data_IF_248351746915
#
_entry.id   IF_248351746915
#
_cell.length_a   1.000
_cell.length_b   1.000
_cell.length_c   1.000
_cell.angle_alpha   90.00
_cell.angle_beta   90.00
_cell.angle_gamma   90.00
#
_symmetry.space_group_name_H-M   'P 1'
#
loop_
_entity.id
_entity.type
_entity.pdbx_description
1 polymer ?
#
# COMPACT_ATOMS: atom_id res chain seq x y z
N UNK A 1 6.17 -17.57 -3.26
CA UNK A 1 5.54 -16.94 -2.04
C UNK A 1 5.70 -15.27 -1.58
N UNK A 2 4.78 -14.54 -2.19
CA UNK A 2 4.95 -12.73 -2.23
C UNK A 2 5.03 -12.18 -1.34
N UNK A 3 5.61 -11.01 -1.14
CA UNK A 3 5.66 -10.20 0.17
C UNK A 3 4.76 -8.99 -0.32
N UNK A 4 3.96 -8.82 0.17
CA UNK A 4 3.11 -7.19 0.37
C UNK A 4 3.47 -6.26 1.53
N UNK A 5 3.99 -5.29 1.53
CA UNK A 5 3.91 -4.32 2.27
C UNK A 5 2.79 -3.23 2.41
N UNK A 6 2.36 -3.14 3.34
CA UNK A 6 1.35 -2.22 3.63
C UNK A 6 1.01 -1.29 4.82
N UNK A 7 0.75 0.34 4.46
CA UNK A 7 1.16 1.05 5.66
C UNK A 7 -0.36 1.91 5.49
N UNK A 8 -1.05 1.05 5.32
CA UNK A 8 -2.82 1.45 5.19
C UNK A 8 -3.94 0.33 5.66
N UNK A 9 -5.00 0.24 5.16
CA UNK A 9 -6.08 -0.51 5.97
C UNK A 9 -5.93 -2.12 5.58
N UNK A 10 -5.15 -2.55 5.15
CA UNK A 10 -5.00 -3.94 5.08
C UNK A 10 -3.96 -4.31 6.03
N UNK A 11 -3.92 -3.51 6.89
CA UNK A 11 -3.21 -4.11 8.53
C UNK A 11 -4.27 -4.70 9.11
N UNK A 12 -5.58 -3.76 8.83
CA UNK A 12 -7.16 -4.34 9.67
C UNK A 12 -7.60 -6.02 9.33
N UNK A 13 -7.71 -7.05 10.15
CA UNK A 13 -8.10 -8.21 10.52
C UNK A 13 -9.38 -8.39 9.61
N UNK A 14 -10.01 -7.52 9.57
CA UNK A 14 -11.18 -7.28 8.80
C UNK A 14 -10.77 -7.18 7.20
N UNK A 15 -10.39 -6.10 6.56
CA UNK A 15 -9.72 -6.07 5.41
C UNK A 15 -8.87 -7.45 4.86
N UNK A 16 -8.37 -7.91 5.88
CA UNK A 16 -7.35 -9.03 4.96
C UNK A 16 -9.14 -10.69 4.91
N UNK A 17 -9.51 -10.40 6.26
CA UNK A 17 -10.88 -12.04 5.86
C UNK A 17 -11.78 -11.44 4.67
N UNK A 18 -12.01 -10.26 4.24
CA UNK A 18 -12.52 -9.80 3.16
C UNK A 18 -12.04 -10.09 1.85
N UNK A 19 -10.75 -9.59 1.89
CA UNK A 19 -9.93 -9.49 0.48
C UNK A 19 -9.51 -10.82 0.13
N UNK A 20 -8.72 -11.39 1.17
CA UNK A 20 -7.84 -12.95 1.10
C UNK A 20 -8.44 -14.23 1.85
N UNK A 21 -9.66 -13.68 2.72
CA UNK A 21 -10.24 -14.90 3.03
C UNK A 21 -10.00 -15.47 4.31
N UNK A 22 -8.66 -14.95 5.12
CA UNK A 22 -7.70 -15.73 5.75
C UNK A 22 -6.81 -14.19 6.68
N UNK A 23 -6.65 -14.44 7.70
CA UNK A 23 -5.38 -13.26 7.86
C UNK A 23 -4.08 -13.96 7.34
N UNK A 24 -3.48 -12.83 7.26
CA UNK A 24 -2.26 -12.89 6.60
C UNK A 24 -1.28 -12.73 7.68
N UNK A 25 0.16 -13.34 7.67
CA UNK A 25 0.90 -13.89 8.12
C UNK A 25 1.91 -12.60 8.04
N UNK A 26 2.34 -11.94 8.63
CA UNK A 26 3.29 -10.58 8.86
C UNK A 26 3.65 -10.21 9.73
N UNK A 27 5.28 -9.28 9.46
CA UNK A 27 5.98 -8.59 10.10
C UNK A 27 5.66 -7.11 10.14
N UNK A 28 6.50 -6.64 11.14
CA UNK A 28 6.65 -5.02 10.87
C UNK A 28 8.09 -4.83 10.29
N UNK A 29 7.78 -4.22 9.03
CA UNK A 29 9.11 -3.56 8.50
C UNK A 29 8.97 -2.25 8.25
N UNK A 30 10.16 -1.55 7.59
CA UNK A 30 9.76 -0.34 7.05
C UNK A 30 10.28 -0.11 5.95
N UNK A 31 9.69 0.91 4.77
CA UNK A 31 9.60 1.20 3.55
C UNK A 31 10.83 2.54 3.62
N UNK A 32 11.79 2.30 2.55
CA UNK A 32 12.96 3.61 2.81
C UNK A 32 13.23 4.02 1.59
N UNK A 33 13.12 5.40 1.45
CA UNK A 33 12.85 6.24 0.24
C UNK A 33 12.12 6.46 -0.40
N UNK A 34 10.90 6.45 0.44
CA UNK A 34 9.30 7.34 0.68
C UNK A 34 9.21 7.81 1.86
N UNK A 35 8.13 8.48 1.78
CA UNK A 35 7.13 9.57 2.68
C UNK A 35 6.03 9.16 2.38
N UNK A 36 4.90 9.38 3.28
CA UNK A 36 3.47 9.18 3.84
C UNK A 36 3.44 10.63 2.97
N UNK A 37 2.42 10.93 1.79
CA UNK A 37 1.46 12.00 1.44
C UNK A 37 0.19 11.91 1.73
N UNK A 38 -0.83 12.68 0.90
CA UNK A 38 -1.87 12.59 1.06
C UNK A 38 -2.16 12.96 -0.80
N UNK A 39 -3.63 11.73 -1.25
CA UNK A 39 -3.60 12.14 -2.39
C UNK A 39 -5.28 12.28 -2.36
N UNK A 40 -5.33 13.14 -3.28
CA UNK A 40 -6.58 13.17 -3.03
C UNK A 40 -7.76 12.37 -3.99
N UNK A 41 -8.44 11.77 -3.49
CA UNK A 41 -9.59 10.63 -4.10
C UNK A 41 -10.83 11.46 -4.78
N UNK A 42 -10.69 11.65 -6.03
CA UNK A 42 -12.40 12.70 -6.67
C UNK A 42 -13.21 10.88 -7.06
N UNK A 43 -12.37 9.61 -6.96
CA UNK A 43 -13.53 8.75 -7.34
C UNK A 43 -14.40 8.17 -5.98
N UNK A 44 -16.37 8.73 -6.94
CA UNK A 44 -17.50 8.79 -6.53
C UNK A 44 -17.28 7.27 -5.67
N UNK A 45 -16.56 6.45 -6.16
CA UNK A 45 -16.94 4.50 -5.15
C UNK A 45 -15.83 4.60 -4.02
N UNK A 46 -14.68 5.00 -4.31
CA UNK A 46 -13.78 5.35 -3.43
C UNK A 46 -14.09 6.09 -2.25
N UNK A 47 -14.96 7.69 -2.73
CA UNK A 47 -15.49 8.74 -1.71
C UNK A 47 -16.53 7.88 -0.91
N UNK A 48 -17.29 7.05 -1.51
CA UNK A 48 -18.70 6.39 -0.61
C UNK A 48 -18.11 5.51 -0.19
N UNK A 49 -16.88 4.35 -0.43
CA UNK A 49 -16.48 3.35 0.70
C UNK A 49 -15.55 3.69 1.81
N UNK A 50 -15.08 4.69 1.35
CA UNK A 50 -13.84 5.02 2.49
C UNK A 50 -14.40 6.64 3.62
N UNK A 51 -15.27 7.04 2.91
CA UNK A 51 -16.18 8.17 3.58
C UNK A 51 -14.98 9.02 3.72
N UNK A 52 -13.96 9.38 2.90
CA UNK A 52 -12.71 10.34 3.40
C UNK A 52 -12.34 10.67 1.86
N UNK A 53 -11.75 12.46 1.92
CA UNK A 53 -11.17 12.28 0.28
C UNK A 53 -9.67 12.29 0.26
N UNK A 54 -9.23 12.45 1.53
CA UNK A 54 -7.65 12.08 1.67
C UNK A 54 -7.42 10.70 2.46
N UNK A 55 -6.44 10.32 1.35
CA UNK A 55 -6.02 9.06 1.39
C UNK A 55 -4.28 9.29 1.66
N UNK A 56 -3.99 8.53 2.58
CA UNK A 56 -2.59 8.17 2.53
C UNK A 56 -1.77 7.59 1.76
N UNK A 57 -0.66 7.98 0.71
CA UNK A 57 0.10 7.73 0.04
C UNK A 57 1.32 7.84 -0.10
N UNK A 58 1.98 7.06 -0.45
CA UNK A 58 3.75 6.86 -0.71
C UNK A 58 3.95 7.72 -1.73
N UNK A 59 5.17 7.92 -1.35
CA UNK A 59 5.99 9.39 -2.42
C UNK A 59 7.27 9.11 -2.24
N UNK A 60 7.42 8.56 -3.43
CA UNK A 60 8.86 8.52 -3.36
C UNK A 60 9.93 9.62 -2.99
N UNK A 61 11.03 9.51 -2.73
CA UNK A 61 11.65 10.83 -2.12
C UNK A 61 13.39 10.54 -2.50
N UNK A 62 13.65 9.18 -3.16
CA UNK A 62 15.12 8.74 -2.87
C UNK A 62 16.14 8.97 -1.65
N UNK A 63 15.52 9.67 -0.69
CA UNK A 63 16.12 9.74 0.01
C UNK A 63 16.40 8.65 1.62
N UNK A 64 17.49 7.98 1.88
CA UNK A 64 16.80 6.99 2.55
C UNK A 64 16.66 7.38 4.54
N UNK A 65 16.68 8.79 4.37
CA UNK A 65 16.49 9.11 5.49
C UNK A 65 14.90 9.26 5.86
N UNK A 66 14.29 9.04 4.83
CA UNK A 66 13.12 9.08 5.21
C UNK A 66 12.40 7.60 4.98
N UNK A 67 11.66 7.10 5.75
CA UNK A 67 11.17 5.86 6.10
C UNK A 67 9.48 5.64 6.66
N UNK A 68 8.90 4.68 5.84
CA UNK A 68 7.29 4.51 6.19
C UNK A 68 7.07 3.43 7.00
N UNK A 69 6.83 3.36 8.03
CA UNK A 69 6.47 2.09 9.13
C UNK A 69 5.63 2.01 8.62
N UNK A 70 5.29 0.09 8.45
CA UNK A 70 4.38 -0.40 8.10
C UNK A 70 4.84 -2.03 8.75
N UNK A 71 3.41 -3.06 7.54
CA UNK A 71 3.20 -4.12 7.88
C UNK A 71 3.99 -5.37 6.36
N UNK A 72 4.84 -6.04 6.23
CA UNK A 72 4.67 -7.13 5.46
C UNK A 72 4.57 -8.09 5.69
N UNK A 73 3.56 -8.60 4.42
CA UNK A 73 2.35 -9.60 4.28
C UNK A 73 3.03 -10.73 3.75
N UNK A 74 2.50 -11.90 4.00
CA UNK A 74 3.41 -13.33 3.28
C UNK A 74 1.57 -13.64 2.67
N UNK A 75 1.94 -13.82 1.13
CA UNK A 75 0.95 -13.52 0.42
C UNK A 75 1.41 -14.91 -0.76
N UNK A 76 0.10 -15.31 -1.33
CA UNK A 76 0.29 -16.41 -2.88
C UNK A 76 0.17 -15.55 -4.37
N UNK A 77 0.66 -15.90 -4.95
CA UNK A 77 0.87 -14.86 -6.34
C UNK A 77 -0.53 -15.06 -6.85
N UNK A 78 -1.43 -15.75 -6.11
CA UNK A 78 -2.89 -15.70 -7.11
C UNK A 78 -3.47 -14.55 -6.08
N UNK A 79 -3.17 -14.05 -4.32
CA UNK A 79 -3.63 -13.33 -3.73
C UNK A 79 -3.04 -12.09 -4.16
N UNK A 80 -1.64 -11.86 -4.32
CA UNK A 80 -1.37 -10.79 -5.29
C UNK A 80 -2.07 -10.27 -6.22
N UNK A 81 -2.69 -11.07 -6.80
CA UNK A 81 -3.29 -10.72 -8.09
C UNK A 81 -4.77 -10.27 -7.76
N UNK A 82 -5.26 -11.08 -6.70
CA UNK A 82 -6.31 -10.37 -5.93
C UNK A 82 -6.91 -8.84 -5.30
N UNK A 83 -5.22 -8.96 -4.98
CA UNK A 83 -4.97 -7.60 -4.36
C UNK A 83 -4.75 -6.53 -5.47
N UNK A 84 -4.14 -6.58 -6.46
CA UNK A 84 -3.87 -5.60 -7.99
C UNK A 84 -5.43 -5.55 -8.18
N UNK A 85 -6.38 -6.59 -7.99
CA UNK A 85 -7.98 -6.38 -8.52
C UNK A 85 -8.59 -5.46 -7.28
N UNK A 86 -8.40 -5.35 -6.06
CA UNK A 86 -8.93 -4.59 -4.81
C UNK A 86 -8.57 -3.15 -5.80
N UNK A 87 -7.37 -3.08 -6.00
CA UNK A 87 -6.56 -1.39 -6.45
C UNK A 87 -7.15 -0.92 -7.38
N UNK A 88 -7.43 0.35 -6.84
CA UNK A 88 -7.87 1.08 -7.96
C UNK A 88 -6.86 2.16 -9.21
N UNK A 89 -6.97 2.72 -9.96
CA UNK A 89 -6.66 3.24 -11.25
C UNK A 89 -5.29 3.78 -10.93
N UNK A 90 -5.16 4.92 -9.84
CA UNK A 90 -4.53 5.64 -8.76
C UNK A 90 -3.12 5.08 -8.16
N UNK A 91 -3.36 3.43 -8.28
CA UNK A 91 -2.41 2.90 -7.03
C UNK A 91 -1.87 1.78 -8.30
N UNK A 92 -0.32 1.80 -8.58
CA UNK A 92 0.16 1.27 -9.30
C UNK A 92 1.21 0.21 -8.36
N UNK A 93 1.47 -0.65 -8.56
CA UNK A 93 2.37 -2.59 -7.54
C UNK A 93 3.60 -2.01 -8.10
N UNK A 94 4.04 -1.57 -7.06
CA UNK A 94 5.73 -1.31 -7.59
C UNK A 94 6.88 -2.39 -6.05
N UNK A 95 7.81 -2.92 -6.22
CA UNK A 95 8.64 -3.83 -5.89
C UNK A 95 9.79 -2.62 -5.14
N UNK A 96 10.25 -2.92 -4.34
CA UNK A 96 10.95 -2.25 -3.31
C UNK A 96 11.91 -2.64 -2.02
N UNK A 97 12.79 -3.13 -1.81
CA UNK A 97 13.76 -3.56 -0.40
C UNK A 97 12.96 -2.20 0.76
N UNK A 98 13.27 -3.21 1.78
CA UNK A 98 12.60 -2.87 2.66
C UNK A 98 13.51 -2.47 3.73
N UNK A 99 13.48 -1.98 4.85
CA UNK A 99 14.42 -2.18 5.74
C UNK A 99 15.22 -3.23 6.38
N UNK A 100 14.39 -4.06 6.30
CA UNK A 100 15.26 -5.30 6.15
C UNK A 100 16.13 -6.50 5.78
N UNK A 101 16.17 -5.33 4.16
CA UNK A 101 16.53 -6.12 3.40
C UNK A 101 15.59 -7.03 2.60
N UNK A 102 14.57 -7.08 2.89
CA UNK A 102 13.35 -8.20 2.14
C UNK A 102 12.59 -7.47 1.03
N UNK A 103 12.70 -7.94 0.13
CA UNK A 103 12.32 -7.46 -1.63
C UNK A 103 10.17 -7.69 -0.85
N UNK A 104 9.48 -6.66 -1.31
CA UNK A 104 8.16 -7.05 -1.26
C UNK A 104 7.34 -5.91 -2.46
N UNK A 105 6.33 -6.65 -2.66
CA UNK A 105 5.43 -5.20 -3.18
C UNK A 105 4.96 -4.13 -2.56
N UNK A 106 4.42 -3.23 -3.15
CA UNK A 106 4.12 -2.14 -2.22
C UNK A 106 2.78 -1.33 -3.56
N UNK A 107 1.85 -1.02 -2.68
CA UNK A 107 1.14 -0.11 -3.56
C UNK A 107 1.34 1.41 -3.38
N UNK A 108 1.59 1.88 -4.62
CA UNK A 108 2.05 3.78 -4.85
C UNK A 108 1.09 4.13 -5.64
N UNK A 109 1.39 5.95 -5.55
CA UNK A 109 0.63 6.54 -6.67
C UNK A 109 0.94 6.30 -7.72
N UNK A 110 0.17 6.07 -8.67
CA UNK A 110 0.38 6.06 -10.07
C UNK A 110 0.59 8.01 -10.39
N UNK A 111 1.17 7.88 -12.01
CA UNK A 111 1.71 8.94 -12.32
C UNK A 111 0.40 9.97 -12.47
N UNK A 112 -0.62 9.52 -12.74
CA UNK A 112 -1.74 10.59 -12.75
C UNK A 112 -2.55 10.55 -11.33
N UNK A 113 -2.07 10.10 -10.12
CA UNK A 113 -2.59 10.50 -9.00
C UNK A 113 -2.76 11.71 -8.71
N UNK A 114 -4.05 12.65 -8.03
CA UNK A 114 -3.68 13.96 -7.65
C UNK A 114 -3.00 14.20 -6.08
N UNK A 115 -1.57 14.15 -6.08
CA UNK A 115 -0.82 14.12 -5.18
C UNK A 115 -1.18 15.57 -4.79
N UNK A 116 -1.50 15.61 -3.24
CA UNK A 116 -1.20 17.16 -2.74
C UNK A 116 0.10 17.37 -2.50
N UNK A 117 0.85 18.86 -2.98
CA UNK A 117 2.17 18.85 -2.74
C UNK A 117 2.03 19.52 -1.42
N UNK A 118 2.95 19.38 -0.21
CA UNK A 118 2.79 20.69 0.64
C UNK A 118 3.63 21.51 0.27
#
# INVERSE_FOLDING_TARGET
MEALFSYGTLQQSQVQLDNFGRLLDGEADYLVGYRLGQVRITDPEVLKSSGKALHPILIYTANPDDQVAGSVFFITQQELARADSYEVADYVRQEAKLKSGKTCWFYAASDSANILKE
#
